data_IF_786831568633
#
_entry.id   IF_786831568633
#
_cell.length_a   1.000
_cell.length_b   1.000
_cell.length_c   1.000
_cell.angle_alpha   90.00
_cell.angle_beta   90.00
_cell.angle_gamma   90.00
#
_symmetry.space_group_name_H-M   'P 1'
#
loop_
_entity.id
_entity.type
_entity.pdbx_description
1 polymer ?
#
# COMPACT_ATOMS: atom_id res chain seq x y z
N UNK A 1 28.08 -38.15 7.30
CA UNK A 1 27.09 -37.72 7.44
C UNK A 1 26.88 -37.34 9.15
N UNK A 2 27.02 -35.39 8.74
CA UNK A 2 26.98 -34.82 10.07
C UNK A 2 24.97 -34.71 10.68
N UNK A 3 24.96 -35.12 11.54
CA UNK A 3 23.27 -35.09 11.91
C UNK A 3 23.79 -33.57 12.20
N UNK A 4 22.31 -32.44 12.03
CA UNK A 4 21.85 -31.75 12.75
C UNK A 4 21.08 -31.68 13.93
N UNK A 5 21.89 -31.23 14.56
CA UNK A 5 20.84 -30.97 15.97
C UNK A 5 20.46 -30.17 15.70
N UNK A 6 18.73 -31.38 15.95
CA UNK A 6 17.32 -30.31 15.53
C UNK A 6 16.77 -29.68 17.08
N UNK A 7 17.46 -29.58 17.97
CA UNK A 7 16.62 -29.51 19.31
C UNK A 7 16.47 -28.18 19.57
N UNK A 8 16.95 -27.11 18.83
CA UNK A 8 16.53 -25.71 19.35
C UNK A 8 15.84 -24.83 18.58
N UNK A 9 14.59 -24.78 19.13
CA UNK A 9 13.95 -23.83 18.56
C UNK A 9 13.98 -22.39 17.68
N UNK A 10 14.92 -21.73 18.69
CA UNK A 10 15.97 -20.42 17.97
C UNK A 10 16.38 -20.81 17.12
N UNK A 11 17.06 -21.78 16.69
CA UNK A 11 17.96 -21.85 15.74
C UNK A 11 17.40 -22.29 14.25
N UNK A 12 15.89 -23.06 14.53
CA UNK A 12 15.07 -23.58 13.24
C UNK A 12 14.53 -22.04 13.14
N UNK A 13 14.09 -20.78 13.82
CA UNK A 13 13.11 -19.72 13.88
C UNK A 13 14.47 -19.49 12.72
N UNK A 14 15.49 -18.75 13.38
CA UNK A 14 16.53 -18.19 12.51
C UNK A 14 16.92 -19.01 10.65
N UNK A 15 17.67 -20.20 10.92
CA UNK A 15 17.51 -20.68 9.69
C UNK A 15 15.96 -20.43 8.62
N UNK A 16 14.94 -20.64 8.75
CA UNK A 16 13.73 -20.64 8.18
C UNK A 16 13.45 -19.10 8.07
N UNK A 17 14.21 -17.69 8.87
CA UNK A 17 13.82 -16.42 8.31
C UNK A 17 15.42 -16.43 7.50
N UNK A 18 15.92 -16.50 7.33
CA UNK A 18 17.00 -16.40 6.42
C UNK A 18 16.80 -17.28 5.31
N UNK A 19 16.61 -18.63 5.22
CA UNK A 19 16.22 -19.14 4.24
C UNK A 19 14.47 -18.49 3.30
N UNK A 20 13.36 -17.66 4.32
CA UNK A 20 12.79 -16.93 3.65
C UNK A 20 13.14 -15.60 2.63
N UNK A 21 14.18 -15.10 3.51
CA UNK A 21 14.38 -14.04 3.08
C UNK A 21 15.23 -14.02 1.92
N UNK A 22 16.31 -14.75 1.60
CA UNK A 22 16.97 -15.66 0.46
C UNK A 22 16.33 -15.75 -0.50
N UNK A 23 14.73 -16.73 -0.35
CA UNK A 23 13.85 -16.69 -1.38
C UNK A 23 13.52 -15.47 -2.01
N UNK A 24 13.49 -14.39 -1.03
CA UNK A 24 12.58 -13.27 -1.28
C UNK A 24 13.64 -12.44 -2.14
N UNK A 25 14.89 -12.08 -1.87
CA UNK A 25 15.70 -12.05 -2.60
C UNK A 25 15.97 -12.45 -3.86
N UNK A 26 15.84 -14.04 -4.36
CA UNK A 26 15.57 -13.89 -5.63
C UNK A 26 14.88 -14.03 -6.33
N UNK A 27 13.41 -13.89 -5.70
CA UNK A 27 12.15 -13.76 -6.39
C UNK A 27 12.20 -11.57 -6.37
N UNK A 28 13.53 -11.15 -6.27
CA UNK A 28 13.67 -9.80 -6.56
C UNK A 28 12.58 -8.74 -5.55
N UNK A 29 12.46 -9.32 -4.11
CA UNK A 29 11.88 -7.82 -3.31
C UNK A 29 13.18 -8.11 -2.83
N UNK A 30 12.92 -6.45 -2.52
CA UNK A 30 13.55 -5.80 -1.20
C UNK A 30 13.02 -6.04 -0.20
N UNK A 31 14.16 -5.62 0.84
CA UNK A 31 13.06 -5.95 2.49
C UNK A 31 13.10 -5.05 3.31
N UNK A 32 12.37 -4.91 4.33
CA UNK A 32 12.57 -3.96 5.74
C UNK A 32 12.05 -4.96 6.58
N UNK A 33 12.89 -5.28 7.76
CA UNK A 33 12.74 -6.19 8.80
C UNK A 33 13.24 -5.43 9.84
N UNK A 34 11.86 -5.54 11.10
CA UNK A 34 11.92 -4.99 12.14
C UNK A 34 11.47 -5.93 13.38
N UNK A 35 12.34 -6.30 13.60
CA UNK A 35 12.54 -7.47 14.66
C UNK A 35 13.17 -7.01 16.34
N UNK A 36 12.26 -7.44 17.37
CA UNK A 36 12.88 -7.13 18.81
C UNK A 36 13.76 -8.74 18.86
N UNK A 37 14.90 -8.89 18.42
CA UNK A 37 15.29 -9.93 18.10
C UNK A 37 16.59 -10.72 19.58
N UNK A 38 16.10 -9.91 20.83
CA UNK A 38 16.49 -10.01 22.23
C UNK A 38 17.97 -10.70 21.99
N UNK A 39 18.94 -10.04 20.65
CA UNK A 39 20.52 -10.08 20.45
C UNK A 39 20.95 -8.88 20.59
N UNK A 40 21.95 -8.25 20.20
CA UNK A 40 22.98 -7.62 20.22
C UNK A 40 24.17 -8.12 19.18
N UNK A 41 24.61 -6.99 17.76
CA UNK A 41 25.31 -7.16 17.14
C UNK A 41 26.54 -8.02 17.37
N UNK A 42 27.06 -7.78 18.45
CA UNK A 42 28.15 -8.58 19.28
C UNK A 42 28.08 -9.65 19.70
N UNK A 43 26.89 -9.99 19.93
CA UNK A 43 27.20 -11.34 20.73
C UNK A 43 27.53 -12.31 20.48
N UNK A 44 27.89 -13.29 21.21
CA UNK A 44 28.73 -14.84 21.33
C UNK A 44 28.09 -15.21 20.15
N UNK A 45 26.61 -15.94 19.79
CA UNK A 45 25.97 -16.17 18.98
C UNK A 45 26.19 -16.26 17.94
N UNK A 46 26.38 -14.70 17.45
CA UNK A 46 26.70 -14.54 16.14
C UNK A 46 25.29 -14.50 15.36
N UNK A 47 24.57 -14.93 15.31
CA UNK A 47 23.13 -15.14 14.46
C UNK A 47 23.18 -13.92 13.78
N UNK A 48 22.56 -12.84 14.41
CA UNK A 48 22.61 -11.51 13.87
C UNK A 48 23.51 -11.44 13.20
N UNK A 49 24.75 -11.38 13.01
CA UNK A 49 25.88 -11.30 12.24
C UNK A 49 26.04 -12.04 10.87
N UNK A 50 25.39 -13.44 10.86
CA UNK A 50 25.13 -14.64 9.89
C UNK A 50 23.83 -14.35 9.10
N UNK A 51 23.14 -13.63 10.14
CA UNK A 51 21.63 -13.19 9.12
C UNK A 51 22.26 -11.81 8.48
N UNK A 52 22.70 -11.04 8.65
CA UNK A 52 22.96 -9.64 7.97
C UNK A 52 23.66 -10.05 7.03
N UNK A 53 25.11 -10.82 6.75
CA UNK A 53 25.92 -11.14 5.97
C UNK A 53 25.39 -12.26 4.57
N UNK A 54 23.77 -13.21 5.19
CA UNK A 54 24.28 -14.04 4.40
C UNK A 54 22.76 -13.74 3.64
N UNK A 55 21.62 -12.69 4.28
CA UNK A 55 20.88 -12.25 3.20
C UNK A 55 20.80 -10.60 3.25
N UNK A 56 22.47 -9.85 3.04
CA UNK A 56 22.40 -8.78 2.56
C UNK A 56 21.73 -7.54 2.75
N UNK A 57 21.54 -7.56 4.31
CA UNK A 57 20.46 -7.20 5.40
C UNK A 57 21.92 -6.07 5.84
N UNK A 58 21.41 -4.37 6.32
CA UNK A 58 22.13 -3.55 7.28
C UNK A 58 21.15 -2.86 7.58
N UNK A 59 22.13 -2.17 8.71
CA UNK A 59 21.06 -1.39 9.71
C UNK A 59 21.27 0.18 9.31
N UNK A 60 20.47 0.51 8.66
CA UNK A 60 19.82 1.98 8.18
C UNK A 60 20.74 3.59 9.68
N UNK A 61 20.84 2.25 10.89
CA UNK A 61 20.84 3.55 11.45
C UNK A 61 22.40 3.38 11.88
N UNK A 62 23.25 2.58 12.07
CA UNK A 62 24.42 2.67 11.29
C UNK A 62 24.87 3.64 10.77
N UNK A 63 24.54 3.29 8.72
CA UNK A 63 24.74 4.05 7.87
C UNK A 63 24.14 6.01 8.14
N UNK A 64 23.68 6.03 8.59
CA UNK A 64 23.09 7.61 8.55
C UNK A 64 23.72 8.07 10.16
N UNK A 65 24.20 7.05 10.90
CA UNK A 65 25.19 7.67 12.44
C UNK A 65 25.93 6.89 12.48
N UNK A 66 27.35 7.01 11.76
CA UNK A 66 28.33 5.73 12.20
C UNK A 66 29.14 6.19 13.01
N UNK A 67 29.20 7.46 13.73
CA UNK A 67 29.91 8.05 15.03
C UNK A 67 29.40 7.90 16.28
N UNK A 68 27.74 7.70 16.19
CA UNK A 68 27.08 7.34 17.34
C UNK A 68 27.21 5.88 18.09
N UNK A 69 27.62 5.69 19.42
CA UNK A 69 27.42 5.18 20.41
C UNK A 69 26.14 4.53 20.03
N UNK A 70 26.42 2.66 20.24
CA UNK A 70 24.95 2.02 19.96
C UNK A 70 24.47 2.35 21.34
N UNK A 71 22.63 2.88 21.40
CA UNK A 71 22.08 3.11 22.72
C UNK A 71 21.25 1.77 22.83
N UNK A 72 20.92 1.35 24.14
CA UNK A 72 20.24 0.49 24.33
C UNK A 72 18.82 0.77 24.03
N UNK A 73 17.79 -0.25 23.58
CA UNK A 73 16.58 0.10 23.20
C UNK A 73 15.72 -0.81 24.36
N UNK A 74 16.32 -1.73 25.08
CA UNK A 74 14.94 -1.91 26.10
C UNK A 74 15.38 -0.98 27.90
N UNK A 75 14.75 -0.74 28.27
CA UNK A 75 14.52 -0.05 29.30
C UNK A 75 15.81 -0.79 30.73
N UNK A 76 16.04 -2.37 31.03
CA UNK A 76 16.50 -2.77 31.57
C UNK A 76 17.75 -3.30 31.21
N UNK A 77 17.94 -3.15 29.63
CA UNK A 77 18.95 -4.02 28.82
C UNK A 77 20.11 -2.96 28.75
N UNK A 78 21.45 -2.69 28.42
CA UNK A 78 22.46 -2.29 28.15
C UNK A 78 22.71 -2.28 26.59
N UNK A 79 21.98 -2.77 25.96
CA UNK A 79 22.40 -3.40 24.59
C UNK A 79 21.25 -3.12 23.73
N UNK A 80 21.42 -3.23 22.43
CA UNK A 80 20.89 -3.02 21.49
C UNK A 80 20.18 -4.31 21.07
N UNK A 81 19.09 -4.48 21.55
CA UNK A 81 18.31 -5.48 21.39
C UNK A 81 16.85 -5.87 20.13
N UNK A 82 16.59 -4.47 19.92
CA UNK A 82 15.77 -4.39 19.01
C UNK A 82 16.41 -3.74 17.26
N UNK A 83 15.95 -4.65 16.49
CA UNK A 83 16.77 -3.94 15.49
C UNK A 83 15.80 -3.81 13.49
N UNK A 84 16.10 -2.49 13.37
CA UNK A 84 15.19 -2.29 12.19
C UNK A 84 16.65 -2.79 10.85
N UNK A 85 16.57 -3.45 9.75
CA UNK A 85 17.21 -3.99 9.10
C UNK A 85 16.75 -3.80 7.42
N UNK A 86 17.52 -3.26 6.52
CA UNK A 86 16.65 -3.25 5.03
C UNK A 86 18.04 -3.89 4.22
N UNK A 87 17.56 -4.35 3.09
CA UNK A 87 18.02 -4.70 2.05
C UNK A 87 18.75 -3.47 1.60
N UNK A 88 20.13 -3.98 1.02
CA UNK A 88 21.07 -3.32 0.94
C UNK A 88 20.67 -2.25 -0.28
N UNK A 89 20.19 -2.80 -1.07
CA UNK A 89 19.84 -2.11 -2.10
C UNK A 89 18.62 -0.64 -2.28
N UNK A 90 17.96 -0.60 -0.83
CA UNK A 90 17.53 0.27 -0.47
C UNK A 90 18.19 1.50 -0.16
N UNK A 91 19.44 1.33 0.35
CA UNK A 91 20.34 2.29 0.95
C UNK A 91 20.18 3.84 0.25
N UNK A 92 20.36 4.06 -1.05
CA UNK A 92 20.38 4.89 -1.60
C UNK A 92 18.74 6.31 -1.39
N UNK A 93 17.91 5.40 -1.24
CA UNK A 93 16.77 5.83 -1.06
C UNK A 93 16.49 6.13 0.48
N UNK A 94 17.16 5.85 1.32
CA UNK A 94 17.11 5.88 3.25
C UNK A 94 17.28 7.40 3.23
N UNK A 95 16.71 8.36 3.82
CA UNK A 95 16.67 9.96 3.93
C UNK A 95 17.33 9.98 5.44
N UNK A 96 16.21 9.33 6.36
CA UNK A 96 17.06 9.74 7.65
C UNK A 96 16.65 7.71 8.36
N UNK A 97 17.05 7.76 9.53
CA UNK A 97 17.13 6.51 10.61
C UNK A 97 17.00 7.49 11.90
N UNK A 98 16.54 6.34 12.72
CA UNK A 98 16.75 7.39 14.37
C UNK A 98 15.89 6.09 15.10
N UNK A 99 16.40 6.35 16.66
CA UNK A 99 16.37 5.70 17.43
C UNK A 99 15.76 6.02 18.88
N UNK A 100 14.00 6.15 18.98
CA UNK A 100 13.55 7.25 19.79
C UNK A 100 14.12 7.39 21.11
N UNK A 101 13.88 7.98 22.31
CA UNK A 101 13.59 8.14 23.55
C UNK A 101 12.84 6.64 24.12
N UNK A 102 12.91 7.05 25.16
CA UNK A 102 11.68 5.37 25.72
C UNK A 102 10.68 6.47 25.88
N UNK A 103 9.07 5.61 26.14
CA UNK A 103 8.25 6.42 26.31
C UNK A 103 7.51 7.69 25.28
N UNK A 104 8.48 7.25 23.94
CA UNK A 104 7.88 8.52 23.23
C UNK A 104 7.15 7.86 22.13
N UNK A 105 5.76 8.62 22.02
CA UNK A 105 4.28 8.59 21.30
C UNK A 105 3.90 7.53 22.11
N UNK A 106 4.13 6.20 22.59
CA UNK A 106 3.95 5.08 22.90
C UNK A 106 4.74 4.66 24.49
N UNK A 107 4.16 4.33 25.77
CA UNK A 107 4.60 4.35 26.83
C UNK A 107 4.96 2.25 26.73
N UNK A 108 6.52 2.28 26.59
CA UNK A 108 6.52 0.68 26.56
C UNK A 108 8.10 0.33 26.89
N UNK A 109 8.81 -0.28 27.90
CA UNK A 109 9.94 -0.66 27.98
C UNK A 109 10.92 -1.18 26.86
N UNK A 110 10.17 -0.61 25.95
CA UNK A 110 11.18 -0.74 24.64
C UNK A 110 11.38 0.84 23.86
N UNK A 111 12.55 0.91 23.11
CA UNK A 111 12.24 2.15 22.51
C UNK A 111 11.84 1.79 20.84
N UNK A 112 10.88 2.92 20.19
CA UNK A 112 10.95 3.21 18.71
C UNK A 112 12.36 2.92 18.22
N UNK A 113 12.10 2.39 16.99
CA UNK A 113 13.42 2.46 15.67
C UNK A 113 12.32 3.18 14.29
N UNK A 114 13.19 4.00 14.14
CA UNK A 114 12.13 4.80 12.33
C UNK A 114 13.09 5.02 11.59
N UNK A 115 13.12 4.56 10.07
CA UNK A 115 13.12 4.62 8.75
C UNK A 115 12.76 5.97 8.00
N UNK A 116 13.12 6.75 7.16
CA UNK A 116 12.26 7.33 6.08
C UNK A 116 12.98 6.47 4.75
N UNK A 117 12.18 6.61 4.20
CA UNK A 117 12.75 5.68 2.85
C UNK A 117 11.92 6.41 1.95
N UNK A 118 12.78 7.21 0.76
CA UNK A 118 11.93 8.22 -0.20
C UNK A 118 11.66 7.03 -1.26
N UNK A 119 10.17 6.10 -1.03
CA UNK A 119 9.30 4.94 -1.53
C UNK A 119 8.83 5.33 -2.89
N UNK A 120 8.72 6.33 -3.41
CA UNK A 120 7.90 7.01 -4.41
C UNK A 120 9.81 7.31 -5.14
N UNK A 121 10.69 7.04 -5.13
CA UNK A 121 11.87 7.27 -6.01
C UNK A 121 12.10 5.92 -5.94
N UNK A 122 12.32 5.26 -4.86
CA UNK A 122 12.71 3.74 -5.24
C UNK A 122 11.74 2.54 -5.91
N UNK A 123 10.11 3.30 -5.56
CA UNK A 123 9.03 2.41 -6.76
C UNK A 123 8.75 3.06 -8.20
N UNK A 124 10.08 4.05 -8.55
CA UNK A 124 9.66 4.54 -10.00
C UNK A 124 8.22 5.41 -9.87
N UNK A 125 7.67 5.97 -8.86
CA UNK A 125 6.30 6.62 -9.03
C UNK A 125 7.04 7.65 -9.01
N UNK A 126 7.54 8.50 -10.17
CA UNK A 126 7.37 9.26 -10.91
C UNK A 126 5.96 10.20 -10.92
N UNK A 127 5.95 11.45 -10.31
CA UNK A 127 4.76 12.08 -10.06
C UNK A 127 4.45 12.40 -11.11
N UNK A 128 3.75 11.06 -12.17
CA UNK A 128 2.65 11.80 -13.25
C UNK A 128 1.56 12.15 -12.32
N UNK A 129 1.26 13.12 -12.37
CA UNK A 129 -0.20 13.62 -12.30
C UNK A 129 -1.13 12.58 -12.49
N UNK A 130 -1.58 11.75 -11.94
CA UNK A 130 -2.32 11.13 -12.03
C UNK A 130 -3.63 11.66 -12.14
N UNK A 131 -4.24 11.88 -12.99
CA UNK A 131 -5.85 12.55 -13.01
C UNK A 131 -6.67 11.85 -12.43
N UNK A 132 -6.99 11.72 -10.95
CA UNK A 132 -7.63 10.50 -10.25
C UNK A 132 -8.78 10.05 -11.46
N UNK A 133 -8.91 9.24 -12.24
CA UNK A 133 -9.73 9.03 -12.98
C UNK A 133 -10.97 9.25 -11.75
N UNK A 134 -11.71 10.31 -12.48
CA UNK A 134 -13.25 10.45 -11.69
C UNK A 134 -13.93 8.99 -11.55
N UNK A 135 -13.90 8.69 -10.31
CA UNK A 135 -14.20 7.23 -9.96
C UNK A 135 -15.99 7.55 -10.12
N UNK A 136 -15.70 6.38 -11.01
CA UNK A 136 -17.39 5.99 -11.52
C UNK A 136 -18.32 6.27 -10.47
N UNK A 137 -19.55 7.05 -10.57
CA UNK A 137 -20.13 6.48 -9.52
C UNK A 137 -21.45 5.59 -9.04
N UNK A 138 -21.33 4.50 -10.51
CA UNK A 138 -22.21 3.21 -10.41
C UNK A 138 -20.95 2.59 -9.50
N UNK A 139 -21.38 2.01 -8.55
CA UNK A 139 -20.49 0.60 -7.90
C UNK A 139 -21.31 -0.63 -7.90
N UNK A 140 -20.41 -1.94 -8.40
CA UNK A 140 -21.43 -3.24 -7.89
C UNK A 140 -22.39 -3.63 -6.64
N UNK A 141 -21.37 -3.16 -5.72
CA UNK A 141 -21.39 -2.73 -4.00
C UNK A 141 -22.85 -1.95 -3.77
N UNK A 142 -23.67 -1.39 -4.13
CA UNK A 142 -25.44 -1.08 -3.89
C UNK A 142 -26.44 -1.19 -5.23
N UNK A 143 -26.98 -2.42 -4.97
CA UNK A 143 -27.78 -2.52 -5.53
C UNK A 143 -29.09 -2.12 -6.38
N UNK A 144 -29.47 -1.16 -5.59
CA UNK A 144 -30.37 0.24 -5.85
C UNK A 144 -29.88 1.36 -6.57
N UNK A 145 -28.49 1.25 -6.52
CA UNK A 145 -28.26 2.90 -7.06
C UNK A 145 -28.10 2.01 -8.30
N UNK A 146 -27.28 1.01 -8.71
CA UNK A 146 -27.02 -0.06 -10.13
C UNK A 146 -28.87 -0.22 -10.71
N UNK A 147 -29.72 -0.71 -9.94
CA UNK A 147 -31.30 -0.61 -10.50
C UNK A 147 -31.64 0.53 -11.08
N UNK A 148 -31.36 1.65 -10.29
CA UNK A 148 -31.79 3.03 -10.88
C UNK A 148 -31.04 3.35 -12.21
N UNK A 149 -29.88 2.85 -12.07
CA UNK A 149 -28.94 3.72 -13.22
C UNK A 149 -29.45 2.50 -14.30
N UNK A 150 -29.56 1.23 -14.05
CA UNK A 150 -30.10 0.79 -15.39
C UNK A 150 -31.55 0.93 -16.01
N UNK A 151 -32.37 1.08 -14.87
CA UNK A 151 -33.79 1.43 -15.44
C UNK A 151 -33.63 3.54 -16.47
N UNK A 152 -32.66 4.07 -15.74
CA UNK A 152 -32.82 5.12 -16.88
C UNK A 152 -31.49 4.77 -17.93
N UNK A 153 -30.73 4.30 -18.02
CA UNK A 153 -30.50 3.89 -19.41
C UNK A 153 -31.26 3.13 -20.66
N UNK A 154 -32.36 1.99 -19.98
CA UNK A 154 -33.24 1.40 -20.72
C UNK A 154 -34.28 2.82 -20.76
N UNK A 155 -34.87 3.59 -19.59
CA UNK A 155 -35.78 4.61 -20.58
C UNK A 155 -35.13 5.38 -21.97
N UNK A 156 -33.93 5.80 -21.55
CA UNK A 156 -33.08 6.51 -22.60
C UNK A 156 -33.11 5.47 -24.14
N UNK A 157 -32.36 4.87 -23.51
CA UNK A 157 -32.71 3.93 -25.15
C UNK A 157 -33.93 3.48 -26.19
N UNK A 158 -34.54 3.24 -24.95
CA UNK A 158 -36.07 3.04 -25.96
C UNK A 158 -36.86 4.20 -26.72
N UNK A 159 -36.59 5.34 -25.93
CA UNK A 159 -36.78 6.70 -26.34
C UNK A 159 -36.04 7.32 -27.60
N UNK A 160 -34.61 6.70 -27.69
CA UNK A 160 -34.08 7.25 -28.71
C UNK A 160 -33.80 5.93 -29.70
N UNK A 161 -35.21 5.04 -29.82
CA UNK A 161 -35.43 3.66 -30.67
C UNK A 161 -33.76 2.72 -30.71
N UNK A 162 -33.10 2.73 -29.95
CA UNK A 162 -31.97 2.14 -30.12
C UNK A 162 -31.98 1.26 -30.62
N UNK A 163 -32.68 0.23 -29.74
CA UNK A 163 -33.02 -1.29 -29.98
C UNK A 163 -33.64 -1.70 -31.61
N UNK A 164 -34.63 -0.70 -32.28
CA UNK A 164 -35.46 -0.83 -33.47
C UNK A 164 -34.12 -0.28 -34.33
N UNK A 165 -33.31 0.59 -34.64
CA UNK A 165 -32.54 0.85 -35.56
C UNK A 165 -31.20 -0.17 -35.46
N UNK A 166 -30.88 -0.75 -34.24
CA UNK A 166 -29.66 -1.54 -34.32
C UNK A 166 -30.22 -3.22 -35.15
N UNK A 167 -31.56 -3.29 -35.25
CA UNK A 167 -32.11 -5.02 -35.27
C UNK A 167 -32.29 -4.07 -36.89
N UNK A 168 -32.76 -2.72 -37.39
CA UNK A 168 -32.76 -2.65 -38.91
C UNK A 168 -31.68 -2.46 -39.21
N UNK A 169 -30.93 -2.13 -38.58
CA UNK A 169 -29.28 -2.38 -39.79
C UNK A 169 -28.66 -3.69 -39.38
N UNK A 170 -28.94 -4.64 -38.53
CA UNK A 170 -28.49 -5.79 -38.53
C UNK A 170 -29.12 -6.62 -39.63
N UNK A 171 -30.63 -6.99 -39.91
CA UNK A 171 -30.82 -7.17 -41.11
C UNK A 171 -30.54 -6.11 -42.30
N UNK A 172 -30.36 -5.18 -42.22
CA UNK A 172 -29.81 -4.64 -43.88
C UNK A 172 -28.65 -5.24 -44.01
N UNK A 173 -27.82 -5.19 -42.70
CA UNK A 173 -26.32 -6.31 -43.28
C UNK A 173 -26.22 -7.55 -43.24
N UNK A 174 -27.11 -8.19 -42.88
CA UNK A 174 -27.54 -9.76 -43.40
C UNK A 174 -28.26 -10.54 -44.46
N UNK A 175 -29.37 -9.64 -45.01
CA UNK A 175 -29.65 -9.44 -45.88
C UNK A 175 -29.25 -9.35 -47.06
N UNK A 176 -28.25 -8.51 -47.38
CA UNK A 176 -27.44 -7.68 -48.76
C UNK A 176 -26.49 -8.27 -48.68
N UNK A 177 -25.83 -8.54 -49.32
CA UNK A 177 -24.13 -9.17 -50.31
C UNK A 177 -23.77 -8.48 -49.96
N UNK A 178 -24.16 -6.76 -50.49
CA UNK A 178 -23.24 -5.78 -50.61
C UNK A 178 -23.94 -4.42 -50.30
N UNK A 179 -23.19 -4.17 -48.92
CA UNK A 179 -23.47 -2.75 -49.00
C UNK A 179 -22.43 -1.70 -48.25
N UNK A 180 -22.94 -0.11 -48.87
CA UNK A 180 -22.23 0.99 -48.14
C UNK A 180 -21.80 0.74 -47.16
N UNK A 181 -20.52 0.13 -46.98
CA UNK A 181 -19.30 0.47 -45.66
C UNK A 181 -19.80 1.93 -44.69
N UNK A 182 -19.32 2.98 -45.41
CA UNK A 182 -19.40 4.07 -44.94
C UNK A 182 -20.52 4.27 -43.99
N UNK A 183 -21.67 4.09 -44.67
CA UNK A 183 -23.39 4.63 -44.04
C UNK A 183 -22.89 3.61 -43.48
N UNK A 184 -23.19 2.58 -43.40
CA UNK A 184 -23.17 1.93 -42.11
C UNK A 184 -22.11 1.99 -40.77
N UNK A 185 -20.85 2.11 -41.03
CA UNK A 185 -19.67 2.86 -40.02
C UNK A 185 -20.78 4.58 -39.18
N UNK A 186 -21.16 5.33 -39.94
CA UNK A 186 -21.92 6.10 -39.65
C UNK A 186 -23.19 5.89 -38.44
N UNK A 187 -24.05 5.15 -38.73
CA UNK A 187 -25.42 4.60 -38.61
C UNK A 187 -24.80 4.24 -36.95
N UNK A 188 -23.47 3.06 -37.28
CA UNK A 188 -22.58 2.25 -35.78
C UNK A 188 -22.49 3.41 -34.82
N UNK A 189 -21.98 4.40 -35.44
CA UNK A 189 -21.33 5.92 -34.15
C UNK A 189 -22.00 6.32 -34.00
N UNK A 190 -23.18 6.67 -34.74
CA UNK A 190 -24.17 7.37 -33.92
C UNK A 190 -25.14 6.44 -32.94
N UNK A 191 -25.61 5.21 -33.19
CA UNK A 191 -25.48 4.34 -31.94
C UNK A 191 -24.82 4.30 -30.94
N UNK A 192 -23.34 4.19 -31.10
CA UNK A 192 -22.15 3.97 -29.91
C UNK A 192 -22.49 5.56 -29.23
N UNK A 193 -22.78 6.14 -29.81
CA UNK A 193 -23.32 7.92 -29.30
C UNK A 193 -24.11 7.63 -28.34
N UNK A 194 -25.54 7.53 -29.14
CA UNK A 194 -26.28 7.69 -28.07
C UNK A 194 -26.57 6.86 -26.90
N UNK A 195 -25.76 5.57 -26.77
CA UNK A 195 -25.97 4.05 -26.09
C UNK A 195 -24.42 5.19 -24.95
N UNK A 196 -23.38 5.58 -25.59
CA UNK A 196 -22.48 6.42 -24.48
C UNK A 196 -23.41 7.24 -23.86
N UNK A 197 -24.15 8.18 -24.70
CA UNK A 197 -24.90 9.69 -23.98
C UNK A 197 -26.11 9.01 -23.02
N UNK A 198 -26.53 8.18 -23.08
CA UNK A 198 -27.88 7.07 -21.97
C UNK A 198 -26.80 6.84 -20.75
N UNK A 199 -25.63 5.96 -20.71
CA UNK A 199 -24.73 5.91 -19.82
C UNK A 199 -24.56 6.91 -18.97
N UNK A 200 -23.99 8.14 -19.54
CA UNK A 200 -23.51 9.18 -18.54
C UNK A 200 -24.35 10.10 -18.23
N UNK A 201 -25.55 9.96 -18.70
CA UNK A 201 -26.93 10.43 -18.09
C UNK A 201 -27.82 9.83 -17.32
N UNK A 202 -27.56 8.39 -17.09
CA UNK A 202 -28.09 7.42 -15.95
C UNK A 202 -26.98 7.53 -14.58
N UNK A 203 -25.84 7.36 -15.42
CA UNK A 203 -24.53 7.73 -13.74
C UNK A 203 -24.45 9.00 -13.25
N UNK A 204 -24.89 10.06 -14.09
CA UNK A 204 -25.00 11.68 -13.79
C UNK A 204 -26.26 11.66 -12.37
N UNK A 205 -27.30 10.80 -12.77
CA UNK A 205 -28.77 10.86 -12.22
C UNK A 205 -28.32 10.29 -10.69
N UNK A 206 -27.80 9.19 -10.55
CA UNK A 206 -27.21 8.29 -9.40
C UNK A 206 -26.17 9.03 -8.55
N UNK A 207 -25.34 10.20 -8.90
CA UNK A 207 -24.72 10.67 -8.70
C UNK A 207 -24.80 11.27 -7.02
N UNK A 208 -24.43 10.38 -6.12
CA UNK A 208 -24.43 10.96 -4.89
C UNK A 208 -22.99 12.23 -4.36
N UNK A 209 -23.43 13.15 -4.07
CA UNK A 209 -22.35 13.89 -2.89
C UNK A 209 -21.92 13.03 -1.86
N UNK A 210 -20.82 12.80 -2.48
CA UNK A 210 -19.67 12.23 -1.18
C UNK A 210 -19.22 13.44 -0.30
N UNK A 211 -19.76 13.31 0.45
CA UNK A 211 -19.01 14.26 1.81
C UNK A 211 -17.41 14.29 1.73
N UNK A 212 -16.78 15.39 0.90
CA UNK A 212 -15.27 15.46 0.84
C UNK A 212 -15.36 14.66 1.68
N UNK A 213 -14.01 13.49 1.77
CA UNK A 213 -12.82 13.35 2.98
C UNK A 213 -12.66 14.85 3.20
N UNK A 214 -12.74 15.99 3.84
CA UNK A 214 -11.71 16.89 3.97
C UNK A 214 -10.52 16.81 3.85
N UNK A 215 -9.44 16.71 2.98
CA UNK A 215 -8.18 17.63 3.81
C UNK A 215 -7.95 17.78 5.22
N UNK A 216 -8.47 18.73 5.42
CA UNK A 216 -8.86 19.34 6.75
C UNK A 216 -9.52 18.61 8.18
N UNK A 217 -10.83 17.88 7.49
CA UNK A 217 -11.09 16.44 8.57
C UNK A 217 -9.65 15.26 8.66
N UNK A 218 -8.97 14.95 7.49
CA UNK A 218 -7.79 14.14 7.93
C UNK A 218 -6.74 14.37 8.60
N UNK A 219 -6.33 15.58 8.25
CA UNK A 219 -5.56 16.16 9.49
C UNK A 219 -5.56 16.72 10.14
N UNK A 220 -7.00 16.85 11.08
CA UNK A 220 -7.61 17.48 12.00
C UNK A 220 -7.65 15.76 12.91
N UNK A 221 -7.89 14.78 11.92
CA UNK A 221 -8.09 13.31 12.41
C UNK A 221 -6.21 13.03 13.30
N UNK A 222 -5.18 13.61 11.78
CA UNK A 222 -3.68 13.56 12.77
C UNK A 222 -3.38 13.90 13.62
N UNK A 223 -3.99 15.45 13.60
CA UNK A 223 -3.32 16.06 14.60
C UNK A 223 -4.19 15.32 16.06
N UNK A 224 -5.47 15.24 16.08
CA UNK A 224 -6.34 14.52 17.21
C UNK A 224 -5.47 13.47 17.75
N UNK A 225 -4.62 12.26 16.73
CA UNK A 225 -3.73 11.11 16.82
C UNK A 225 -2.91 11.48 18.02
N UNK A 226 -1.95 12.10 17.02
CA UNK A 226 -0.64 13.12 17.76
C UNK A 226 -0.96 13.76 18.82
N UNK A 227 -2.03 14.28 19.39
CA UNK A 227 -2.61 15.07 20.47
C UNK A 227 -2.96 13.76 21.65
N UNK A 228 -3.44 13.10 20.99
CA UNK A 228 -3.78 12.08 22.08
C UNK A 228 -2.58 10.56 22.72
N UNK A 229 -1.50 10.75 21.43
CA UNK A 229 -0.42 10.22 21.95
C UNK A 229 0.54 10.81 22.80
N UNK A 230 0.19 12.36 22.81
CA UNK A 230 1.34 13.23 23.67
C UNK A 230 0.67 12.96 24.97
N UNK A 231 -0.64 13.49 24.99
CA UNK A 231 -1.55 13.20 25.90
C UNK A 231 -1.35 11.83 27.01
N UNK A 232 -1.63 10.77 26.21
CA UNK A 232 -1.04 9.50 26.99
C UNK A 232 -0.11 9.15 27.88
N UNK A 233 1.33 10.20 26.32
CA UNK A 233 2.29 10.52 27.24
C UNK A 233 2.55 11.07 28.81
N UNK A 234 2.02 11.99 28.92
CA UNK A 234 2.27 12.82 30.43
C UNK A 234 1.43 12.10 31.34
N UNK A 235 0.28 11.66 30.75
CA UNK A 235 -0.79 10.71 31.73
C UNK A 235 0.15 9.51 32.38
N UNK A 236 0.99 8.79 31.93
CA UNK A 236 1.98 7.68 32.36
C UNK A 236 3.21 7.82 32.40
N UNK A 237 4.04 9.25 32.54
CA UNK A 237 5.08 9.61 32.90
C UNK A 237 4.83 10.03 34.47
N UNK A 238 3.58 10.35 35.17
CA UNK A 238 3.21 10.70 36.49
C UNK A 238 3.22 9.57 37.72
N UNK A 239 3.09 8.32 36.89
CA UNK A 239 3.59 7.20 37.57
C UNK A 239 4.89 6.26 37.93
N UNK A 240 5.94 7.18 37.89
CA UNK A 240 7.23 6.44 38.13
C UNK A 240 8.39 7.22 38.91
N UNK A 241 8.33 7.58 39.85
CA UNK A 241 9.12 7.50 40.98
C UNK A 241 9.48 6.71 41.39
#
# INVERSE_FOLDING_TARGET
MQGFDITSPIKLYWNDLMNYIVRLHQDKHDIILLMGMNQHLYSKAQDLQILLRNCGLIDPHILCHPESPEVNTYQRGTHKIDHLLISQELTPYVTSAGIEPFDAGTVSDHRGLWVDVALAEYLGIHKKSYNLNKKRHIGSGNPTICAKSMSKLQDHLLSNNVYKTTNQLYEHIHQNASYDSQKVTREINKIDRLITQGMLAAEKSVQHNRPPFSKKLHQGRLEFILAHMVLKQVMYKTDRS
#
